data_IF_085000833678
#
_entry.id   IF_085000833678
#
_cell.length_a   1.000
_cell.length_b   1.000
_cell.length_c   1.000
_cell.angle_alpha   90.00
_cell.angle_beta   90.00
_cell.angle_gamma   90.00
#
_symmetry.space_group_name_H-M   'P 1'
#
loop_
_entity.id
_entity.type
_entity.pdbx_description
1 polymer ?
#
# COMPACT_ATOMS: atom_id res chain seq x y z
N UNK A 1 -1.47 6.13 -20.24
CA UNK A 1 -2.93 5.68 -19.99
C UNK A 1 -3.71 6.28 -19.38
N UNK A 2 -4.86 5.72 -19.25
CA UNK A 2 -5.88 6.47 -18.49
C UNK A 2 -6.86 5.57 -17.46
N UNK A 3 -7.98 6.09 -17.01
CA UNK A 3 -8.86 5.54 -16.46
C UNK A 3 -9.66 4.22 -17.27
N UNK A 4 -10.40 4.64 -18.14
CA UNK A 4 -10.66 3.61 -19.31
C UNK A 4 -9.95 2.95 -19.73
N UNK A 5 -8.38 2.69 -19.98
CA UNK A 5 -7.49 1.39 -19.77
C UNK A 5 -7.55 1.01 -19.22
N UNK A 6 -7.52 0.96 -17.62
CA UNK A 6 -7.53 0.45 -16.47
C UNK A 6 -8.85 -0.40 -15.95
N UNK A 7 -9.61 -0.37 -16.72
CA UNK A 7 -11.36 -0.82 -16.80
C UNK A 7 -11.19 -2.73 -17.02
N UNK A 8 -12.04 -3.07 -16.37
CA UNK A 8 -11.65 -4.59 -16.71
C UNK A 8 -11.77 -5.69 -15.95
N UNK A 9 -11.10 -6.71 -16.16
CA UNK A 9 -10.93 -7.73 -15.01
C UNK A 9 -9.49 -7.86 -14.96
N UNK A 10 -8.94 -8.27 -13.46
CA UNK A 10 -7.76 -8.92 -12.77
C UNK A 10 -7.80 -10.20 -11.95
N UNK A 11 -6.16 -10.71 -12.26
CA UNK A 11 -6.61 -11.92 -11.71
C UNK A 11 -5.73 -11.82 -9.89
N UNK A 12 -5.47 -10.10 -10.13
CA UNK A 12 -5.34 -9.73 -8.25
C UNK A 12 -4.89 -8.05 -8.90
N UNK A 13 -5.37 -7.70 -7.90
CA UNK A 13 -5.45 -5.74 -7.52
C UNK A 13 -4.62 -6.16 -6.07
N UNK A 14 -3.72 -4.87 -5.88
CA UNK A 14 -2.73 -5.28 -5.10
C UNK A 14 -1.98 -3.45 -4.30
N UNK A 15 -2.49 -3.49 -3.29
CA UNK A 15 -1.77 -1.90 -2.72
C UNK A 15 -1.08 -2.34 -2.75
N UNK A 16 0.15 -1.39 -3.01
CA UNK A 16 1.63 -0.91 -2.83
C UNK A 16 1.86 0.03 -1.58
N UNK A 17 0.80 0.26 -0.61
CA UNK A 17 0.89 0.87 0.63
C UNK A 17 0.63 2.56 0.09
N UNK A 18 1.40 3.21 0.97
CA UNK A 18 1.58 4.51 1.34
C UNK A 18 0.61 4.85 2.49
N UNK A 19 -0.39 4.12 2.81
CA UNK A 19 -1.26 3.89 4.23
C UNK A 19 -2.23 3.11 3.68
N UNK A 20 -3.14 2.55 5.16
CA UNK A 20 -3.95 1.30 5.02
C UNK A 20 -5.32 2.11 4.01
N UNK A 21 -5.31 2.68 3.58
CA UNK A 21 -6.45 3.17 2.58
C UNK A 21 -7.03 2.71 1.54
N UNK A 22 -5.47 2.66 0.72
CA UNK A 22 -5.82 1.93 -0.42
C UNK A 22 -6.59 0.20 0.18
N UNK A 23 -5.73 -0.55 0.54
CA UNK A 23 -6.10 -1.54 0.93
C UNK A 23 -7.51 -1.95 2.06
N UNK A 24 -8.11 -0.86 2.51
CA UNK A 24 -9.32 -0.70 2.94
C UNK A 24 -10.48 -0.37 2.15
N UNK A 25 -9.85 0.13 1.08
CA UNK A 25 -11.04 0.15 -0.02
C UNK A 25 -11.26 -0.66 -1.09
N UNK A 26 -9.85 -1.37 -1.29
CA UNK A 26 -10.22 -2.13 -1.97
C UNK A 26 -10.99 -3.16 -1.23
N UNK A 27 -10.96 -3.86 0.01
CA UNK A 27 -11.65 -4.27 0.81
C UNK A 27 -13.18 -4.16 1.13
N UNK A 28 -13.79 -3.19 1.04
CA UNK A 28 -14.92 -2.48 0.98
C UNK A 28 -15.39 -2.73 -0.31
N UNK A 29 -14.67 -2.96 -1.19
CA UNK A 29 -15.14 -2.65 -3.05
C UNK A 29 -15.26 -4.61 -3.21
N UNK A 30 -14.76 -5.73 -2.25
CA UNK A 30 -14.74 -6.49 -2.57
C UNK A 30 -13.46 -7.02 -3.98
N UNK A 31 -12.51 -6.50 -3.94
CA UNK A 31 -11.63 -6.02 -4.84
C UNK A 31 -9.73 -6.68 -4.63
N UNK A 32 -10.35 -7.29 -3.13
CA UNK A 32 -9.51 -8.30 -2.72
C UNK A 32 -8.98 -9.66 -2.99
N UNK A 33 -8.25 -10.03 -3.82
CA UNK A 33 -8.47 -11.74 -3.89
C UNK A 33 -7.50 -12.42 -2.67
N UNK A 34 -7.34 -11.73 -1.80
CA UNK A 34 -6.48 -12.27 -0.83
C UNK A 34 -6.44 -11.45 0.52
N UNK A 35 -6.62 -12.32 2.10
CA UNK A 35 -6.47 -11.37 3.04
C UNK A 35 -5.72 -10.40 3.65
N UNK A 36 -4.52 -10.38 2.94
CA UNK A 36 -3.54 -9.08 3.14
C UNK A 36 -2.69 -9.16 2.05
N UNK A 37 -1.97 -7.96 1.68
CA UNK A 37 -0.65 -7.29 1.58
C UNK A 37 0.43 -7.66 2.36
N UNK A 38 1.79 -7.22 1.60
CA UNK A 38 3.27 -7.21 2.73
C UNK A 38 2.76 -5.78 3.36
N UNK A 39 2.16 -4.65 2.67
CA UNK A 39 2.12 -3.76 2.73
C UNK A 39 1.11 -2.63 3.28
N UNK A 40 -0.42 -4.03 3.09
CA UNK A 40 -1.29 -3.06 3.42
C UNK A 40 -1.81 -2.27 4.86
N UNK A 41 -0.55 -2.53 5.99
CA UNK A 41 -0.94 -2.66 7.12
C UNK A 41 0.54 -1.34 7.57
N UNK A 42 1.34 -0.75 6.50
CA UNK A 42 2.24 0.15 6.33
C UNK A 42 2.21 0.97 5.54
N UNK A 43 2.79 2.21 6.44
CA UNK A 43 3.43 3.42 5.88
C UNK A 43 4.49 3.63 5.32
N UNK A 44 4.38 4.39 4.07
CA UNK A 44 5.57 3.78 2.88
C UNK A 44 5.58 5.38 2.81
N UNK A 45 6.09 6.32 3.47
CA UNK A 45 6.42 7.82 3.24
C UNK A 45 6.51 7.85 1.52
N UNK A 46 7.86 6.98 1.11
CA UNK A 46 8.15 7.78 -0.32
C UNK A 46 8.29 6.18 -1.24
N UNK A 47 7.94 6.29 -2.51
CA UNK A 47 7.84 5.35 -3.19
C UNK A 47 9.03 4.34 -3.79
N UNK A 48 10.30 5.38 -3.59
CA UNK A 48 11.43 4.77 -4.05
C UNK A 48 12.16 4.01 -2.85
N UNK A 49 11.79 3.98 -1.97
CA UNK A 49 11.59 2.76 -0.62
C UNK A 49 10.83 1.48 -0.78
N UNK A 50 9.97 1.96 -1.46
CA UNK A 50 8.83 0.75 -2.06
C UNK A 50 9.67 0.19 -3.06
N UNK A 51 9.78 0.54 -4.04
CA UNK A 51 10.65 -0.05 -5.43
C UNK A 51 11.82 -0.73 -5.11
N UNK A 52 12.99 -0.11 -3.99
CA UNK A 52 14.43 -1.16 -2.97
C UNK A 52 13.51 -2.07 -2.25
N UNK A 53 12.42 -2.40 -2.22
CA UNK A 53 11.75 -3.34 -1.09
C UNK A 53 11.66 -4.51 -2.23
N UNK A 54 11.00 -4.33 -3.31
CA UNK A 54 10.19 -4.98 -4.28
C UNK A 54 11.80 -5.31 -5.02
N UNK A 55 12.54 -4.46 -5.15
CA UNK A 55 13.69 -4.90 -6.18
C UNK A 55 14.57 -6.19 -5.49
N UNK A 56 14.61 -6.03 -3.84
CA UNK A 56 14.89 -6.77 -3.07
C UNK A 56 14.15 -8.16 -2.57
N UNK A 57 12.98 -8.05 -3.28
CA UNK A 57 12.06 -9.14 -2.72
C UNK A 57 11.56 -9.36 -1.19
N UNK A 58 11.73 -8.02 -0.68
CA UNK A 58 11.56 -8.41 0.74
C UNK A 58 12.97 -9.01 1.41
N UNK A 59 14.15 -9.24 0.84
CA UNK A 59 15.01 -9.23 2.11
C UNK A 59 15.16 -8.33 3.22
N UNK A 60 15.77 -9.11 4.29
CA UNK A 60 15.86 -7.58 5.09
C UNK A 60 14.30 -7.15 5.87
N UNK A 61 13.21 -7.15 5.01
CA UNK A 61 12.38 -6.40 5.91
C UNK A 61 12.04 -6.77 6.96
N UNK A 62 11.77 -6.10 7.87
CA UNK A 62 11.24 -6.37 9.25
C UNK A 62 11.99 -7.05 9.62
N UNK A 63 13.39 -7.14 9.85
CA UNK A 63 14.61 -7.93 10.85
C UNK A 63 14.26 -7.25 12.51
N UNK A 64 14.96 -7.63 13.43
CA UNK A 64 14.71 -7.28 14.49
C UNK A 64 15.84 -6.28 14.84
N UNK A 65 17.03 -6.53 13.80
CA UNK A 65 18.20 -5.84 14.22
C UNK A 65 17.98 -4.14 13.68
N UNK A 66 16.87 -4.05 12.23
CA UNK A 66 16.83 -3.00 12.32
C UNK A 66 15.32 -2.26 12.23
N UNK A 67 14.84 -2.81 13.11
CA UNK A 67 13.07 -2.06 13.80
C UNK A 67 13.59 -1.09 14.37
N UNK A 68 12.65 0.16 14.73
CA UNK A 68 12.58 1.25 15.92
C UNK A 68 11.41 0.98 16.21
N UNK A 69 11.42 1.47 17.64
CA UNK A 69 10.25 2.15 18.19
C UNK A 69 9.74 3.65 17.65
N UNK A 70 8.61 3.85 17.18
CA UNK A 70 7.99 5.26 16.90
C UNK A 70 7.48 5.73 17.60
N UNK A 71 6.36 5.26 18.21
CA UNK A 71 5.32 5.51 19.04
C UNK A 71 5.01 4.55 19.29
N UNK A 72 4.41 4.68 21.05
CA UNK A 72 4.25 3.46 22.08
C UNK A 72 3.00 4.48 22.52
N UNK A 73 2.21 5.28 22.14
CA UNK A 73 0.87 6.15 22.42
C UNK A 73 -0.34 5.52 22.30
N UNK A 74 -0.20 5.06 20.55
CA UNK A 74 -1.36 3.96 19.88
C UNK A 74 -2.25 5.06 19.71
N UNK A 75 -2.25 6.78 19.93
CA UNK A 75 -3.30 7.42 19.91
C UNK A 75 -3.36 8.36 18.69
N UNK A 76 -2.01 8.65 18.32
CA UNK A 76 -1.97 9.64 16.97
C UNK A 76 -0.96 9.59 16.23
N UNK A 77 -0.20 8.84 14.70
CA UNK A 77 0.78 8.82 14.18
C UNK A 77 1.35 10.49 13.55
N UNK A 78 2.47 10.79 13.84
CA UNK A 78 2.26 11.78 13.21
C UNK A 78 4.06 11.51 12.33
N UNK A 79 3.98 12.33 11.09
CA UNK A 79 5.32 12.13 10.99
C UNK A 79 5.77 13.14 10.07
N UNK A 80 6.70 13.70 10.78
CA UNK A 80 7.54 15.04 10.18
C UNK A 80 6.37 15.84 9.68
N UNK A 81 5.82 16.20 11.21
CA UNK A 81 4.80 16.99 11.71
C UNK A 81 3.64 17.04 10.89
N UNK A 82 3.28 16.11 10.21
CA UNK A 82 1.93 15.68 9.61
C UNK A 82 1.46 14.27 10.21
N UNK A 83 0.21 14.69 10.52
CA UNK A 83 -0.46 13.76 11.54
C UNK A 83 -0.82 12.69 10.48
N UNK A 84 -0.45 11.77 10.61
CA UNK A 84 -0.94 10.23 9.43
C UNK A 84 -2.79 9.86 9.70
N UNK A 85 -3.13 10.12 8.16
CA UNK A 85 -4.38 10.83 8.31
C UNK A 85 -4.76 8.91 7.93
N UNK A 86 -5.39 8.78 9.82
CA UNK A 86 -5.93 7.42 9.99
C UNK A 86 -7.18 7.28 8.96
N UNK A 87 -7.52 5.86 8.83
CA UNK A 87 -8.54 5.77 8.32
C UNK A 87 -9.95 5.92 8.65
N UNK A 88 -11.38 6.02 7.71
CA UNK A 88 -12.36 6.45 8.34
C UNK A 88 -12.96 4.96 9.49
N UNK A 89 -13.53 5.33 10.82
CA UNK A 89 -13.22 4.84 12.04
C UNK A 89 -14.59 3.79 11.67
N UNK A 90 -15.20 4.13 10.74
CA UNK A 90 -16.47 2.87 10.06
C UNK A 90 -16.17 1.98 8.99
N UNK A 91 -14.68 2.19 8.62
CA UNK A 91 -14.17 1.57 8.00
C UNK A 91 -13.16 0.54 8.52
N UNK A 92 -12.49 0.95 9.65
CA UNK A 92 -11.47 0.06 10.23
C UNK A 92 -12.02 0.74 11.72
N UNK A 93 -12.18 0.05 12.75
CA UNK A 93 -11.77 0.36 14.21
C UNK A 93 -10.60 -0.24 14.49
N UNK A 94 -9.48 0.61 14.62
CA UNK A 94 -8.05 0.53 15.48
C UNK A 94 -8.44 0.18 16.27
N UNK A 95 -7.23 -0.58 17.12
CA UNK A 95 -6.82 -1.14 18.34
C UNK A 95 -5.58 -0.08 18.33
N UNK A 96 -5.24 0.39 19.51
CA UNK A 96 -3.94 0.97 20.45
C UNK A 96 -2.96 -0.55 19.74
N UNK A 97 -1.59 0.42 18.88
CA UNK A 97 -0.63 -0.17 18.42
C UNK A 97 0.59 0.52 18.55
N UNK A 98 1.81 0.25 18.63
CA UNK A 98 2.76 0.91 18.64
C UNK A 98 2.97 0.75 16.80
N UNK A 99 3.57 1.62 16.58
CA UNK A 99 4.28 2.44 15.01
C UNK A 99 5.46 1.82 15.72
N UNK A 100 6.19 0.65 14.36
CA UNK A 100 7.63 0.52 14.60
C UNK A 100 8.16 0.75 12.94
N UNK A 101 9.23 1.43 13.07
CA UNK A 101 10.12 1.63 11.61
C UNK A 101 10.88 0.52 11.67
N UNK A 102 11.10 -0.20 10.37
CA UNK A 102 12.09 -0.60 9.42
C UNK A 102 12.90 0.13 8.85
N UNK A 103 13.78 0.55 9.85
CA UNK A 103 14.99 1.57 9.25
C UNK A 103 15.68 1.74 7.97
N UNK A 104 15.61 0.37 7.93
CA UNK A 104 16.74 -0.25 6.61
C UNK A 104 15.83 0.37 5.30
N UNK A 105 14.45 -0.20 5.20
CA UNK A 105 13.62 0.20 4.33
C UNK A 105 12.52 1.78 4.29
N UNK A 106 12.84 2.51 5.44
CA UNK A 106 12.30 3.50 5.75
C UNK A 106 10.71 3.08 5.68
N UNK A 107 10.50 2.12 6.05
CA UNK A 107 8.77 1.64 6.11
C UNK A 107 8.35 1.12 7.40
N UNK A 108 7.18 1.80 8.14
CA UNK A 108 6.39 1.51 9.18
C UNK A 108 5.27 1.04 9.45
N UNK A 109 5.50 -0.06 10.51
CA UNK A 109 4.10 -0.91 10.71
C UNK A 109 3.15 -0.04 11.73
N UNK A 110 1.82 0.11 11.33
CA UNK A 110 0.89 0.87 12.37
C UNK A 110 0.06 0.05 13.38
N UNK A 111 -0.06 -1.47 12.44
CA UNK A 111 -1.39 -1.83 13.63
C UNK A 111 -1.28 -3.62 13.47
N UNK A 112 0.05 -3.84 13.29
CA UNK A 112 0.98 -5.35 13.73
C UNK A 112 1.15 -5.66 14.97
N UNK A 113 1.58 -4.52 15.56
CA UNK A 113 1.99 -4.65 17.17
C UNK A 113 1.15 -4.06 18.20
N UNK A 114 0.18 -4.50 18.57
CA UNK A 114 -1.33 -4.79 19.80
C UNK A 114 0.05 -4.06 20.95
N UNK A 115 -0.57 -2.72 21.61
CA UNK A 115 -0.15 -2.38 22.83
C UNK A 115 -1.16 -3.31 23.90
N UNK A 116 0.04 -3.99 24.16
CA UNK A 116 -0.56 -5.20 25.63
C UNK A 116 0.18 -4.49 27.09
N UNK A 117 -0.57 -4.34 28.06
CA UNK A 117 -0.19 -4.13 29.20
C UNK A 117 0.83 -4.77 29.61
N UNK A 118 2.04 -4.21 30.31
CA UNK A 118 3.17 -5.06 31.51
C UNK A 118 3.62 -6.15 29.61
N UNK A 119 3.94 -5.75 28.51
CA UNK A 119 4.64 -6.14 27.70
C UNK A 119 5.27 -5.34 26.93
N UNK A 120 6.49 -5.75 26.84
CA UNK A 120 7.23 -4.89 25.56
C UNK A 120 6.63 -5.52 23.83
N UNK A 121 6.86 -4.19 22.98
CA UNK A 121 6.71 -4.76 21.46
C UNK A 121 7.66 -5.41 21.20
N UNK A 122 8.52 -6.03 21.61
CA UNK A 122 9.29 -7.30 20.59
C UNK A 122 8.53 -8.73 21.28
N UNK A 123 7.52 -9.04 22.30
CA UNK A 123 6.96 -10.10 22.52
C UNK A 123 5.98 -10.10 21.43
N UNK A 124 6.19 -9.60 21.11
CA UNK A 124 5.05 -8.92 19.60
C UNK A 124 5.57 -9.71 18.00
N UNK A 125 6.84 -9.74 18.11
CA UNK A 125 7.49 -10.09 16.72
C UNK A 125 8.01 -10.92 16.33
N UNK A 126 7.34 -12.24 17.34
CA UNK A 126 7.38 -13.67 16.57
C UNK A 126 6.09 -14.17 15.73
N UNK A 127 5.48 -13.67 16.34
CA UNK A 127 3.89 -13.42 15.81
C UNK A 127 4.04 -13.00 14.01
N UNK A 128 4.32 -11.86 14.67
CA UNK A 128 4.56 -10.27 13.67
C UNK A 128 4.88 -11.13 12.48
N UNK A 129 6.44 -11.10 12.52
CA UNK A 129 7.40 -12.32 11.45
C UNK A 129 7.01 -13.07 10.92
N UNK A 130 6.40 -14.04 11.82
CA UNK A 130 5.47 -15.36 10.90
C UNK A 130 4.49 -15.20 10.15
N UNK A 131 3.53 -13.68 10.25
CA UNK A 131 2.61 -13.34 9.55
C UNK A 131 3.03 -12.27 8.46
N UNK A 132 4.10 -11.67 8.44
CA UNK A 132 4.82 -11.36 7.36
C UNK A 132 4.99 -12.09 6.32
N UNK A 133 5.88 -12.80 6.65
CA UNK A 133 6.55 -13.72 6.04
C UNK A 133 5.33 -14.76 4.80
N UNK A 134 4.48 -15.05 5.21
CA UNK A 134 3.74 -15.55 4.96
C UNK A 134 2.72 -14.80 3.98
N UNK A 135 2.59 -12.84 4.07
CA UNK A 135 1.81 -12.42 3.36
C UNK A 135 2.98 -12.14 2.39
N UNK A 136 4.06 -11.89 2.39
CA UNK A 136 4.88 -11.90 1.09
C UNK A 136 4.97 -13.29 0.51
N UNK A 137 5.48 -14.65 0.86
CA UNK A 137 5.30 -15.64 0.02
C UNK A 137 3.88 -15.57 -0.98
N UNK A 138 2.91 -15.31 -0.30
CA UNK A 138 1.20 -14.85 -0.77
C UNK A 138 1.35 -14.29 -2.08
N UNK A 139 1.92 -12.80 -1.37
CA UNK A 139 2.10 -11.67 -2.95
C UNK A 139 3.04 -12.30 -3.92
N UNK A 140 3.91 -13.21 -3.55
CA UNK A 140 5.09 -13.54 -4.56
C UNK A 140 4.33 -14.66 -5.14
N UNK A 141 3.58 -15.36 -5.11
CA UNK A 141 2.96 -16.77 -5.62
C UNK A 141 1.75 -15.48 -6.25
N UNK A 142 1.23 -15.14 -6.17
CA UNK A 142 0.43 -13.97 -7.09
C UNK A 142 0.71 -13.84 -7.99
N UNK A 143 2.41 -12.60 -7.77
CA UNK A 143 2.75 -12.27 -8.38
C UNK A 143 3.34 -12.96 -10.18
N UNK A 144 3.50 -14.08 -9.70
CA UNK A 144 4.09 -15.10 -10.20
C UNK A 144 2.99 -15.84 -11.17
N UNK A 145 1.85 -16.25 -10.41
CA UNK A 145 0.77 -17.15 -10.87
C UNK A 145 -0.24 -16.24 -12.09
N UNK A 146 -0.53 -15.06 -11.89
CA UNK A 146 -1.27 -14.27 -12.35
C UNK A 146 -1.05 -14.01 -13.72
N UNK A 147 -2.19 -13.50 -14.73
CA UNK A 147 -2.10 -13.43 -15.89
C UNK A 147 -2.00 -11.91 -15.74
N UNK A 148 -3.29 -10.76 -15.49
CA UNK A 148 -3.43 -9.97 -15.43
C UNK A 148 -3.47 -9.54 -13.75
N UNK A 149 -2.71 -8.03 -13.32
CA UNK A 149 -2.44 -7.70 -12.26
C UNK A 149 -2.41 -5.96 -12.35
N UNK A 150 -3.28 -5.76 -11.59
CA UNK A 150 -3.57 -4.20 -11.32
C UNK A 150 -2.95 -3.55 -9.85
N UNK A 151 -1.62 -2.52 -9.80
CA UNK A 151 -1.44 -2.04 -8.89
C UNK A 151 -1.63 -1.06 -8.20
N UNK A 152 -2.02 -0.21 -6.91
CA UNK A 152 -2.52 0.73 -6.69
C UNK A 152 -1.77 1.37 -5.22
N UNK A 153 -1.20 2.86 -5.70
CA UNK A 153 -0.13 3.43 -5.18
C UNK A 153 -0.85 5.03 -4.89
N UNK A 154 -0.95 5.30 -3.32
CA UNK A 154 -1.38 6.75 -3.13
C UNK A 154 0.11 7.47 -3.17
N UNK A 155 0.09 8.21 -3.94
CA UNK A 155 1.17 9.35 -3.71
C UNK A 155 2.68 8.79 -4.43
N UNK A 156 3.28 9.31 -5.64
CA UNK A 156 4.46 9.09 -6.38
C UNK A 156 4.86 10.58 -6.82
N UNK A 157 6.22 10.36 -7.16
CA UNK A 157 7.14 11.48 -8.21
C UNK A 157 7.20 10.63 -9.41
N UNK A 158 7.03 11.16 -10.35
CA UNK A 158 7.59 10.80 -12.01
C UNK A 158 8.81 9.59 -11.78
N UNK A 159 10.29 9.90 -11.56
CA UNK A 159 10.79 9.02 -11.53
C UNK A 159 10.94 8.00 -11.16
N UNK A 160 10.26 7.97 -10.00
CA UNK A 160 9.60 7.07 -8.78
C UNK A 160 8.46 5.81 -9.09
N UNK A 161 7.79 6.56 -10.28
CA UNK A 161 6.72 5.93 -11.12
C UNK A 161 7.25 4.74 -11.96
N UNK A 162 8.55 5.92 -13.04
CA UNK A 162 9.47 5.01 -13.66
C UNK A 162 10.13 3.56 -13.40
N UNK A 163 10.37 4.02 -12.11
CA UNK A 163 11.56 2.89 -11.26
C UNK A 163 10.17 1.91 -10.95
N UNK A 164 9.28 2.37 -10.34
CA UNK A 164 8.22 1.09 -10.27
C UNK A 164 7.96 0.16 -11.38
N UNK A 165 7.63 0.86 -12.23
CA UNK A 165 7.17 0.43 -13.68
C UNK A 165 8.35 -0.75 -14.52
N UNK A 166 9.40 -0.35 -14.03
CA UNK A 166 10.11 -1.04 -14.50
C UNK A 166 10.64 -2.57 -13.19
N UNK A 167 10.72 -2.21 -11.95
CA UNK A 167 10.61 -3.35 -11.24
C UNK A 167 9.66 -4.06 -10.97
N UNK A 168 8.68 -3.78 -11.19
CA UNK A 168 7.19 -4.40 -11.25
C UNK A 168 7.60 -5.47 -12.66
N UNK A 169 7.62 -5.09 -13.93
CA UNK A 169 7.82 -5.51 -14.93
C UNK A 169 8.75 -6.44 -15.12
N UNK A 170 10.25 -6.54 -14.24
CA UNK A 170 11.04 -7.29 -13.80
C UNK A 170 10.82 -8.66 -13.09
N UNK A 171 9.95 -8.19 -12.23
CA UNK A 171 9.18 -9.17 -11.16
C UNK A 171 8.18 -10.39 -11.78
N UNK A 172 7.65 -10.02 -12.84
CA UNK A 172 6.28 -11.22 -13.19
C UNK A 172 6.27 -10.12 -14.73
N UNK A 173 6.28 -11.71 -15.65
CA UNK A 173 5.42 -11.95 -16.95
C UNK A 173 4.09 -11.66 -17.21
N UNK A 174 2.93 -10.73 -15.99
CA UNK A 174 2.02 -10.46 -16.03
C UNK A 174 1.70 -9.35 -16.79
N UNK A 175 0.82 -9.02 -17.15
CA UNK A 175 -0.17 -7.77 -17.97
C UNK A 175 -0.54 -6.87 -16.82
N UNK A 176 0.45 -6.11 -16.64
CA UNK A 176 0.53 -5.27 -15.24
C UNK A 176 -0.05 -3.82 -15.80
N UNK A 177 -0.31 -3.24 -14.59
CA UNK A 177 -1.29 -1.95 -14.87
C UNK A 177 -1.32 -1.22 -13.67
N UNK A 178 -0.23 -0.15 -13.38
CA UNK A 178 -0.46 0.89 -11.75
C UNK A 178 -1.30 1.89 -12.34
N UNK A 179 -2.21 1.93 -11.20
CA UNK A 179 -2.68 3.27 -11.21
C UNK A 179 -1.89 3.85 -9.91
N UNK A 180 -1.84 5.24 -10.15
CA UNK A 180 -1.22 6.04 -9.12
C UNK A 180 -2.06 7.03 -8.84
N UNK A 181 -2.36 7.66 -7.81
CA UNK A 181 -3.60 8.69 -6.82
C UNK A 181 -2.48 9.59 -6.34
N UNK A 182 -2.35 10.67 -6.87
CA UNK A 182 -1.59 12.08 -6.34
C UNK A 182 -2.45 12.98 -6.09
N UNK A 183 -2.17 12.81 -4.08
CA UNK A 183 -3.24 14.44 -3.83
C UNK A 183 -2.51 15.47 -3.86
N UNK A 184 -3.17 16.49 -4.22
CA UNK A 184 -3.52 17.26 -5.02
C UNK A 184 -4.04 18.59 -4.14
N UNK A 185 -3.34 19.85 -3.67
CA UNK A 185 -4.61 20.92 -2.82
C UNK A 185 -5.32 21.16 -4.00
N UNK A 186 -6.32 21.68 -3.13
CA UNK A 186 -7.55 22.63 -3.61
C UNK A 186 -8.55 21.76 -4.95
N UNK A 187 -8.26 20.85 -5.35
CA UNK A 187 -8.83 19.82 -6.22
C UNK A 187 -10.19 18.71 -5.72
N UNK A 188 -11.13 19.28 -5.94
CA UNK A 188 -12.34 18.82 -5.31
C UNK A 188 -12.87 17.07 -6.52
N UNK A 189 -12.48 17.28 -7.61
CA UNK A 189 -12.79 15.78 -8.45
C UNK A 189 -11.59 15.14 -9.19
N UNK A 190 -11.38 14.01 -9.26
CA UNK A 190 -10.41 13.24 -9.40
C UNK A 190 -9.78 13.79 -11.13
N UNK A 191 -8.56 14.01 -11.26
CA UNK A 191 -8.60 14.63 -12.81
C UNK A 191 -7.16 13.82 -13.45
N UNK A 192 -7.51 13.54 -14.58
CA UNK A 192 -6.14 12.69 -15.10
C UNK A 192 -4.77 13.39 -15.42
N UNK A 193 -3.84 12.47 -15.56
CA UNK A 193 -2.49 13.41 -15.80
C UNK A 193 -1.61 12.05 -16.62
N UNK A 194 -1.02 12.65 -17.73
CA UNK A 194 -0.16 11.86 -18.64
C UNK A 194 1.46 12.45 -17.98
N UNK A 195 2.30 11.33 -17.61
CA UNK A 195 3.60 11.29 -16.93
C UNK A 195 4.65 10.24 -18.34
N UNK A 196 3.75 10.22 -19.55
CA UNK A 196 4.51 9.25 -20.89
C UNK A 196 5.09 8.08 -20.08
N UNK A 197 4.30 7.13 -19.49
CA UNK A 197 4.53 6.27 -18.54
C UNK A 197 4.00 5.08 -19.01
N UNK A 198 4.27 4.10 -19.56
CA UNK A 198 3.82 2.58 -19.65
C UNK A 198 3.28 1.79 -19.16
N UNK A 199 1.95 1.65 -19.15
CA UNK A 199 1.05 0.99 -18.04
C UNK A 199 0.82 1.65 -16.99
N UNK A 200 1.01 2.64 -16.45
CA UNK A 200 0.68 3.80 -15.65
C UNK A 200 -0.02 4.66 -16.05
N UNK A 201 -1.26 4.67 -15.55
CA UNK A 201 -2.79 5.67 -15.04
C UNK A 201 -2.01 6.96 -13.89
N UNK A 202 -1.76 7.72 -14.41
CA UNK A 202 -2.12 8.70 -12.90
C UNK A 202 -2.84 9.97 -12.88
N UNK A 203 -3.58 9.58 -11.75
CA UNK A 203 -4.76 10.34 -11.64
C UNK A 203 -4.85 11.34 -10.23
N UNK A 204 -4.31 12.73 -10.45
CA UNK A 204 -4.87 13.94 -9.16
C UNK A 204 -6.08 13.83 -8.49
N UNK A 205 -6.22 13.40 -6.87
CA UNK A 205 -7.26 12.95 -6.00
C UNK A 205 -7.35 14.22 -5.36
N UNK A 206 -8.46 14.68 -4.51
CA UNK A 206 -8.39 15.38 -3.48
C UNK A 206 -7.67 14.71 -2.07
N UNK A 207 -7.30 15.55 -1.51
CA UNK A 207 -6.15 15.20 -0.11
C UNK A 207 -6.84 13.97 0.61
N UNK A 208 -8.07 14.27 0.81
CA UNK A 208 -8.98 12.89 1.93
C UNK A 208 -8.34 11.02 1.29
N UNK A 209 -7.80 10.87 2.07
CA UNK A 209 -7.65 9.08 1.44
C UNK A 209 -8.90 7.94 1.83
N UNK A 210 -10.12 8.48 2.42
CA UNK A 210 -10.91 7.85 2.88
C UNK A 210 -12.08 8.30 2.33
N UNK A 211 -12.08 9.41 0.82
CA UNK A 211 -13.58 10.35 0.50
C UNK A 211 -13.89 8.99 -0.44
N UNK A 212 -15.05 8.24 0.16
CA UNK A 212 -15.61 7.00 -0.85
C UNK A 212 -15.97 7.13 -1.76
N UNK A 213 -16.76 7.99 -2.25
CA UNK A 213 -16.90 8.77 -3.43
C UNK A 213 -15.99 8.87 -4.70
N UNK A 214 -14.32 9.20 -4.14
CA UNK A 214 -13.44 9.19 -5.11
C UNK A 214 -13.08 7.94 -5.20
N UNK A 215 -12.63 6.78 -4.35
CA UNK A 215 -12.79 5.78 -4.70
C UNK A 215 -13.22 4.82 -5.39
N UNK A 216 -15.16 5.31 -5.08
CA UNK A 216 -16.16 4.49 -6.30
C UNK A 216 -15.84 5.00 -7.73
N UNK A 217 -15.80 6.20 -7.96
CA UNK A 217 -15.36 6.62 -9.18
C UNK A 217 -13.85 6.00 -9.89
N UNK A 218 -13.04 6.06 -9.11
CA UNK A 218 -11.52 5.55 -9.68
C UNK A 218 -12.29 4.52 -10.02
N UNK A 219 -12.34 3.33 -9.48
CA UNK A 219 -12.24 1.78 -9.63
C UNK A 219 -13.72 1.08 -9.75
N UNK A 220 -14.45 2.51 -10.52
CA UNK A 220 -15.64 2.17 -11.51
C UNK A 220 -15.52 1.05 -12.83
N UNK A 221 -15.66 0.07 -12.81
CA UNK A 221 -15.69 -0.97 -14.12
C UNK A 221 -14.71 -1.96 -13.56
N UNK A 222 -13.72 -2.03 -12.35
CA UNK A 222 -13.09 -2.81 -12.06
C UNK A 222 -13.41 -3.86 -11.68
N UNK A 223 -12.82 -5.22 -11.34
CA UNK A 223 -13.41 -6.40 -10.96
C UNK A 223 -12.42 -7.45 -10.85
N UNK A 224 -12.53 -8.50 -10.41
CA UNK A 224 -11.84 -9.86 -10.11
C UNK A 224 -12.27 -10.58 -10.44
N UNK A 225 -11.10 -11.46 -11.21
CA UNK A 225 -11.66 -12.78 -12.16
C UNK A 225 -11.20 -13.53 -11.02
N UNK A 226 -13.03 -14.40 -11.27
CA UNK A 226 -13.21 -15.40 -10.14
C UNK A 226 -12.89 -16.94 -10.89
#
# INVERSE_FOLDING_TARGET
>A
MNLQDIKGQYDVIISLGSACNPALQLNRLNLRSFTSSPLDWSYSPYLSDVNRLLQNRFNGFMQIENMSLVDDSGDYVYFNDKMLRFPNQNLYKSTKSYIIQDTHYNIFSAHDFAIVPNKDWTDMYPKFKKNLNYRINRFMKKMMNSKSILFIRWGAKSEEAIELQKTLSSLTAAQLRILILNPIDGIQNPTEVEWEIDNVCIVNVPHDPNNISTWDYLLDGISLRH
#
